data_IF_737450001642
#
_entry.id   IF_737450001642
#
_cell.length_a   1.000
_cell.length_b   1.000
_cell.length_c   1.000
_cell.angle_alpha   90.00
_cell.angle_beta   90.00
_cell.angle_gamma   90.00
#
_symmetry.space_group_name_H-M   'P 1'
#
loop_
_entity.id
_entity.type
_entity.pdbx_description
1 polymer ?
#
# COMPACT_ATOMS: atom_id res chain seq x y z
N UNK A 1 1.04 -8.06 -11.65
CA UNK A 1 2.04 -8.42 -11.37
C UNK A 1 3.44 -8.08 -11.67
N UNK A 2 3.93 -7.39 -10.97
CA UNK A 2 5.48 -6.38 -11.07
C UNK A 2 6.18 -7.48 -10.93
N UNK A 3 6.88 -8.66 -11.59
CA UNK A 3 8.28 -9.63 -11.18
C UNK A 3 9.42 -8.52 -11.11
N UNK A 4 9.39 -7.49 -12.06
CA UNK A 4 10.75 -6.67 -11.68
C UNK A 4 11.04 -5.73 -10.52
N UNK A 5 9.64 -5.72 -9.77
CA UNK A 5 9.65 -4.63 -8.86
C UNK A 5 10.70 -5.48 -7.81
N UNK A 6 11.81 -4.60 -7.25
CA UNK A 6 12.44 -5.17 -5.87
C UNK A 6 11.29 -4.43 -4.53
N UNK A 7 11.72 -5.36 -3.26
CA UNK A 7 11.07 -4.61 -2.41
C UNK A 7 11.58 -3.95 -1.38
N UNK A 8 12.92 -3.31 -1.93
CA UNK A 8 14.35 -2.42 -1.54
C UNK A 8 13.78 -0.84 -1.75
N UNK A 9 13.23 -1.04 -3.52
CA UNK A 9 12.63 0.12 -4.46
C UNK A 9 11.08 0.79 -2.79
N UNK A 10 10.20 0.02 -2.35
CA UNK A 10 9.41 0.58 -1.66
C UNK A 10 9.80 0.97 -0.11
N UNK A 11 11.01 0.92 0.24
CA UNK A 11 11.58 1.30 1.28
C UNK A 11 12.19 2.86 1.31
N UNK A 12 12.09 3.20 -0.04
CA UNK A 12 12.35 4.37 -0.44
C UNK A 12 11.94 5.29 -1.30
N UNK A 13 11.78 6.68 -0.88
CA UNK A 13 10.72 7.75 -1.49
C UNK A 13 11.14 7.70 -2.98
N UNK A 14 12.29 7.94 -2.67
CA UNK A 14 12.29 8.16 -4.18
C UNK A 14 12.29 7.62 -5.39
N UNK A 15 12.80 6.21 -4.63
CA UNK A 15 12.40 5.02 -5.74
C UNK A 15 10.73 4.67 -5.67
N UNK A 16 10.22 4.66 -4.70
CA UNK A 16 8.85 4.42 -5.05
C UNK A 16 8.15 5.53 -5.82
N UNK A 17 8.51 6.48 -5.49
CA UNK A 17 7.80 7.82 -6.62
C UNK A 17 8.16 7.45 -7.80
N UNK A 18 9.13 6.97 -8.18
CA UNK A 18 9.84 7.24 -9.20
C UNK A 18 8.76 6.02 -9.92
N UNK A 19 8.51 4.88 -9.19
CA UNK A 19 7.77 3.42 -9.56
C UNK A 19 6.44 3.81 -9.53
N UNK A 20 5.51 4.86 -8.99
CA UNK A 20 4.56 5.25 -9.19
C UNK A 20 4.32 5.84 -10.36
N UNK A 21 5.15 7.07 -10.62
CA UNK A 21 5.35 7.58 -11.59
C UNK A 21 4.84 6.33 -12.94
N UNK A 22 6.21 5.46 -13.09
CA UNK A 22 6.00 4.86 -14.35
C UNK A 22 4.81 4.29 -14.39
N UNK A 23 3.95 4.38 -13.61
CA UNK A 23 2.87 2.85 -13.61
C UNK A 23 1.66 3.88 -13.81
N UNK A 24 1.67 5.39 -14.18
CA UNK A 24 1.00 6.09 -14.35
C UNK A 24 0.03 6.79 -13.13
N UNK A 25 0.54 6.52 -11.69
CA UNK A 25 0.47 7.20 -10.66
C UNK A 25 0.95 8.71 -10.47
N UNK A 26 0.32 9.58 -10.28
CA UNK A 26 -0.19 11.07 -10.02
C UNK A 26 0.79 10.93 -8.58
N UNK A 27 1.64 11.51 -8.33
CA UNK A 27 2.14 11.50 -7.39
C UNK A 27 2.42 13.04 -6.53
N UNK A 28 1.17 13.11 -5.19
CA UNK A 28 1.24 14.61 -4.78
C UNK A 28 2.34 15.23 -4.02
N UNK A 29 2.50 16.43 -3.93
CA UNK A 29 3.61 16.95 -3.32
C UNK A 29 3.41 16.96 -1.92
N UNK A 30 1.93 16.40 -0.96
CA UNK A 30 1.84 16.35 0.21
C UNK A 30 2.15 14.90 0.53
N UNK A 31 2.50 14.11 -0.37
CA UNK A 31 2.43 12.74 0.31
C UNK A 31 3.68 12.13 0.61
N UNK A 32 3.68 11.15 1.63
CA UNK A 32 4.80 10.90 2.42
C UNK A 32 5.01 9.46 1.12
N UNK A 33 5.82 8.53 1.94
CA UNK A 33 6.16 7.16 1.74
C UNK A 33 5.09 6.23 1.52
N UNK A 34 4.34 6.34 2.71
CA UNK A 34 3.43 5.36 3.30
C UNK A 34 1.94 5.54 2.39
N UNK A 35 2.15 6.83 1.79
CA UNK A 35 0.81 6.79 1.10
C UNK A 35 1.48 6.34 -0.37
N UNK A 36 2.38 6.61 -0.94
CA UNK A 36 2.97 6.19 -2.28
C UNK A 36 3.08 4.25 -2.28
N UNK A 37 3.14 3.67 -1.66
CA UNK A 37 3.24 2.41 -1.67
C UNK A 37 2.04 1.85 -1.13
N UNK A 38 0.99 2.71 -1.03
CA UNK A 38 -0.91 2.31 -0.89
C UNK A 38 -1.01 2.42 -1.75
N UNK A 39 -0.57 3.63 -2.88
CA UNK A 39 -1.09 3.49 -4.38
C UNK A 39 -0.75 2.37 -5.15
N UNK A 40 0.67 2.74 -5.29
CA UNK A 40 1.22 1.35 -6.03
C UNK A 40 0.23 0.25 -5.40
N UNK A 41 -0.45 -0.34 -4.41
CA UNK A 41 -0.72 -1.65 -4.27
C UNK A 41 -2.23 -1.20 -4.97
N UNK A 42 -2.79 -0.49 -4.47
CA UNK A 42 -4.07 -0.40 -5.31
C UNK A 42 -4.25 -0.36 -6.72
N UNK A 43 -3.29 -0.19 -7.68
CA UNK A 43 -3.19 0.19 -8.99
C UNK A 43 -3.02 -1.46 -9.21
N UNK A 44 -1.51 -2.22 -8.59
CA UNK A 44 -0.88 -3.17 -9.43
C UNK A 44 -1.28 -4.46 -8.55
N UNK A 45 -3.09 -4.54 -7.36
CA UNK A 45 -3.01 -5.80 -7.03
C UNK A 45 -4.41 -6.04 -6.42
N UNK A 46 -4.93 -4.72 -6.46
CA UNK A 46 -6.41 -4.88 -5.86
C UNK A 46 -7.35 -5.18 -6.56
N UNK A 47 -6.95 -5.28 -7.93
CA UNK A 47 -8.00 -5.91 -9.25
C UNK A 47 -7.97 -7.59 -8.91
N UNK A 48 -6.59 -7.88 -8.50
CA UNK A 48 -6.08 -9.31 -8.90
C UNK A 48 -7.18 -9.96 -7.54
N UNK A 49 -7.48 -9.53 -6.31
CA UNK A 49 -7.76 -9.96 -5.07
C UNK A 49 -9.43 -10.56 -5.33
N UNK A 50 -8.96 -11.68 -6.25
CA UNK A 50 -10.54 -12.61 -6.64
C UNK A 50 -10.95 -12.97 -5.83
N UNK A 51 -10.68 -13.72 -4.75
CA UNK A 51 -10.92 -15.06 -3.33
C UNK A 51 -10.81 -13.84 -2.46
N UNK A 52 -11.29 -14.11 -1.28
CA UNK A 52 -11.37 -13.44 -0.11
C UNK A 52 -9.89 -13.58 -0.08
N UNK A 53 -9.50 -12.10 0.57
CA UNK A 53 -8.05 -12.02 1.10
C UNK A 53 -8.27 -10.91 2.01
N UNK A 54 -7.26 -11.45 3.04
CA UNK A 54 -7.20 -9.75 4.14
C UNK A 54 -5.87 -9.44 3.45
N UNK A 55 -5.46 -8.18 3.77
CA UNK A 55 -4.50 -7.08 3.56
C UNK A 55 -4.05 -6.78 4.57
N UNK A 56 -3.01 -6.72 5.32
CA UNK A 56 -2.13 -6.08 6.79
C UNK A 56 -0.91 -5.61 6.69
N UNK A 57 -1.01 -4.96 7.67
CA UNK A 57 0.09 -4.10 7.71
C UNK A 57 0.41 -2.99 7.12
N UNK A 58 -0.95 -2.15 7.03
CA UNK A 58 -0.54 -0.88 6.41
C UNK A 58 0.05 0.31 6.80
N UNK A 59 0.63 1.38 6.15
CA UNK A 59 1.57 1.76 6.97
C UNK A 59 0.69 3.25 7.68
N UNK A 60 1.51 3.78 8.37
CA UNK A 60 0.95 4.44 10.01
C UNK A 60 0.30 6.00 9.27
N UNK A 61 1.09 6.18 8.12
CA UNK A 61 0.59 7.75 7.12
C UNK A 61 -0.58 7.66 6.67
N UNK A 62 -0.87 6.30 6.36
CA UNK A 62 -2.70 6.06 5.59
C UNK A 62 -3.64 5.84 7.10
N UNK A 63 -3.42 5.31 7.99
CA UNK A 63 -4.25 5.12 9.25
C UNK A 63 -3.79 5.25 10.50
N UNK A 64 -4.50 6.96 10.44
CA UNK A 64 -4.46 7.95 11.20
C UNK A 64 -4.99 7.44 12.49
N UNK A 65 -6.05 6.60 12.61
CA UNK A 65 -6.71 5.91 13.91
C UNK A 65 -6.50 4.53 14.06
N UNK A 66 -5.40 3.83 13.72
CA UNK A 66 -5.45 2.76 13.70
C UNK A 66 -4.26 2.46 14.36
N UNK A 67 -3.94 1.39 15.40
CA UNK A 67 -3.39 1.22 16.49
C UNK A 67 -1.60 0.79 15.87
N UNK A 68 -0.44 1.71 16.26
CA UNK A 68 0.71 1.25 15.47
C UNK A 68 1.23 -0.13 15.52
N UNK A 69 1.85 -0.91 15.33
CA UNK A 69 2.30 -2.12 15.42
C UNK A 69 3.50 -1.81 16.45
N UNK A 70 3.61 -2.72 17.92
CA UNK A 70 4.94 -2.39 18.87
C UNK A 70 6.68 -2.46 18.46
N UNK A 71 6.03 -3.87 17.01
CA UNK A 71 7.71 -4.19 16.87
C UNK A 71 7.87 -2.94 15.40
N UNK A 72 6.99 -2.66 14.87
CA UNK A 72 7.70 -1.42 13.44
C UNK A 72 6.12 -0.49 13.44
N UNK A 73 6.56 0.77 13.84
CA UNK A 73 6.09 2.14 14.12
C UNK A 73 5.55 2.56 13.28
N UNK A 74 6.10 2.31 11.58
CA UNK A 74 5.71 2.59 10.61
C UNK A 74 4.63 2.05 9.72
N UNK A 75 4.12 0.60 10.32
CA UNK A 75 3.26 0.35 10.01
C UNK A 75 2.17 0.16 11.29
N UNK A 76 0.90 0.10 10.82
CA UNK A 76 -0.79 -0.14 11.88
C UNK A 76 -0.90 -1.62 12.11
N UNK A 77 -1.41 -2.00 12.50
CA UNK A 77 -2.16 -3.11 13.44
C UNK A 77 -3.61 -3.21 12.04
N UNK A 78 -3.60 -2.85 11.03
CA UNK A 78 -4.89 -2.46 10.37
C UNK A 78 -4.78 -3.53 9.50
N UNK A 79 -5.98 -4.08 8.94
CA UNK A 79 -6.56 -4.83 7.54
C UNK A 79 -7.19 -4.10 6.66
N UNK A 80 -7.54 -4.64 5.45
CA UNK A 80 -8.68 -4.41 4.38
C UNK A 80 -8.92 -6.08 3.98
N UNK A 81 -9.75 -6.12 3.64
CA UNK A 81 -10.59 -7.35 3.56
C UNK A 81 -11.24 -6.87 2.08
N UNK A 82 -10.72 -7.80 0.96
CA UNK A 82 -11.18 -7.92 -0.41
C UNK A 82 -11.63 -9.20 -0.61
N UNK A 83 -13.07 -9.07 -1.71
CA UNK A 83 -13.50 -10.23 -2.63
C UNK A 83 -13.41 -9.80 -3.89
N UNK A 84 -13.53 -10.19 -5.25
CA UNK A 84 -14.00 -10.10 -6.59
C UNK A 84 -13.24 -8.69 -7.07
N UNK A 85 -11.57 -8.38 -6.36
CA UNK A 85 -11.12 -7.33 -6.60
C UNK A 85 -11.71 -5.79 -6.09
N UNK A 86 -12.66 -5.95 -5.11
CA UNK A 86 -13.02 -5.34 -4.20
C UNK A 86 -13.21 -4.97 -2.95
N UNK A 87 -12.72 -3.74 -2.63
CA UNK A 87 -12.50 -3.52 -0.75
C UNK A 87 -14.66 -4.00 -0.34
N UNK A 88 -14.17 -5.00 0.94
CA UNK A 88 -16.11 -4.94 1.26
C UNK A 88 -15.50 -4.89 3.05
N UNK A 89 -14.56 -4.94 3.37
CA UNK A 89 -14.15 -4.17 4.70
C UNK A 89 -13.02 -3.94 5.34
N UNK A 90 -13.14 -3.17 6.39
CA UNK A 90 -12.10 -2.76 7.06
C UNK A 90 -12.01 -2.66 8.42
N UNK A 91 -10.53 -2.87 9.44
CA UNK A 91 -10.52 -3.05 10.18
C UNK A 91 -9.11 -2.48 11.21
#
# INVERSE_FOLDING_TARGET
>A
YRPETEMAELDNFDAAKALAESIGIHVEKSWGLGRIVTEIFDEVAEAHLIQPTFITEYPAEVSPLARRNDVNPEITDRFEFFIGGREIGNG
#
